data_IF_825064964403
#
_entry.id   IF_825064964403
#
_cell.length_a   1.000
_cell.length_b   1.000
_cell.length_c   1.000
_cell.angle_alpha   90.00
_cell.angle_beta   90.00
_cell.angle_gamma   90.00
#
_symmetry.space_group_name_H-M   'P 1'
#
loop_
_entity.id
_entity.type
_entity.pdbx_description
1 polymer ?
#
# COMPACT_ATOMS: atom_id res chain seq x y z
N UNK A 1 25.30 9.36 -8.19
CA UNK A 1 24.77 8.75 -7.03
C UNK A 1 23.71 9.91 -6.98
N UNK A 2 22.47 9.14 -6.95
CA UNK A 2 20.94 9.74 -7.22
C UNK A 2 21.36 11.08 -6.24
N UNK A 3 21.06 12.70 -6.49
CA UNK A 3 20.37 13.62 -5.38
C UNK A 3 19.23 13.20 -3.93
N UNK A 4 19.37 12.26 -3.36
CA UNK A 4 18.29 12.02 -2.51
C UNK A 4 18.23 12.66 -1.13
N UNK A 5 16.93 13.39 -0.95
CA UNK A 5 16.61 14.03 0.37
C UNK A 5 17.90 14.29 1.47
N UNK A 6 18.45 12.73 2.08
CA UNK A 6 19.36 12.42 3.18
C UNK A 6 20.47 12.59 2.44
N UNK A 7 21.12 13.26 1.59
CA UNK A 7 22.55 13.62 0.75
C UNK A 7 22.11 15.40 0.63
N UNK A 8 21.12 15.67 0.65
CA UNK A 8 20.99 17.27 0.43
C UNK A 8 20.94 17.94 1.75
N UNK A 9 20.90 17.39 2.95
CA UNK A 9 20.77 17.61 4.51
C UNK A 9 22.13 17.74 4.60
N UNK A 10 22.59 18.71 5.71
CA UNK A 10 23.68 18.61 6.62
C UNK A 10 23.66 17.17 7.46
N UNK A 11 24.78 16.42 7.94
CA UNK A 11 24.46 15.31 8.61
C UNK A 11 23.76 15.62 9.81
N UNK A 12 23.95 16.41 10.76
CA UNK A 12 23.49 17.10 11.96
C UNK A 12 21.97 17.14 11.72
N UNK A 13 21.46 17.50 10.88
CA UNK A 13 19.88 17.63 10.42
C UNK A 13 19.37 16.51 10.40
N UNK A 14 20.07 15.31 9.52
CA UNK A 14 20.18 13.88 9.41
C UNK A 14 19.74 13.26 10.89
N UNK A 15 21.12 13.80 11.82
CA UNK A 15 20.54 12.51 12.84
C UNK A 15 19.44 13.60 13.61
N UNK A 16 18.98 14.23 13.67
CA UNK A 16 18.05 14.88 14.71
C UNK A 16 16.92 14.59 13.90
N UNK A 17 16.35 14.12 12.62
CA UNK A 17 15.23 13.50 11.99
C UNK A 17 15.16 11.85 12.54
N UNK A 18 16.57 11.59 12.56
CA UNK A 18 16.82 9.94 12.91
C UNK A 18 16.38 9.92 14.09
N UNK A 19 16.59 11.10 15.14
CA UNK A 19 16.60 10.89 16.63
C UNK A 19 14.85 11.55 16.90
N UNK A 20 13.58 11.07 15.46
CA UNK A 20 12.25 11.35 15.78
C UNK A 20 11.64 9.37 15.41
N UNK A 21 12.78 8.64 14.98
CA UNK A 21 12.27 7.37 14.90
C UNK A 21 12.41 6.67 15.83
N UNK A 22 11.51 5.74 16.41
CA UNK A 22 11.00 4.78 17.48
C UNK A 22 10.77 3.63 16.91
N UNK A 23 10.76 2.54 17.86
CA UNK A 23 10.53 0.83 17.19
C UNK A 23 9.27 0.81 18.44
N UNK A 24 8.63 0.42 17.40
CA UNK A 24 7.06 0.03 18.26
C UNK A 24 7.42 -1.47 18.82
N UNK A 25 6.92 -1.53 20.34
CA UNK A 25 6.40 -2.84 20.66
C UNK A 25 5.40 -3.70 19.91
N UNK A 26 5.87 -5.28 20.51
CA UNK A 26 4.63 -5.39 20.03
C UNK A 26 2.90 -6.16 20.19
N UNK A 27 2.92 -5.14 21.70
CA UNK A 27 1.99 -4.87 22.03
C UNK A 27 1.15 -3.15 21.60
N UNK A 28 1.63 -2.50 20.98
CA UNK A 28 1.53 -1.56 20.30
C UNK A 28 1.19 -1.94 18.80
N UNK A 29 1.10 -3.22 18.19
CA UNK A 29 0.83 -3.60 16.68
C UNK A 29 -1.08 -3.27 16.94
N UNK A 30 -1.49 -3.73 17.85
CA UNK A 30 -3.18 -3.47 17.98
C UNK A 30 -3.72 -2.01 17.55
N UNK A 31 -3.07 -0.95 18.14
CA UNK A 31 -3.66 0.07 17.33
C UNK A 31 -3.61 0.50 15.98
N UNK A 32 -2.42 0.32 15.19
CA UNK A 32 -2.56 0.21 13.70
C UNK A 32 -4.16 -0.32 13.15
N UNK A 33 -4.31 -1.86 13.94
CA UNK A 33 -5.56 -2.44 13.35
C UNK A 33 -6.87 -1.56 13.93
N UNK A 34 -6.62 -1.24 15.18
CA UNK A 34 -7.90 -0.58 15.77
C UNK A 34 -8.49 0.85 14.38
N UNK A 35 -6.95 1.81 14.42
CA UNK A 35 -7.46 2.68 13.50
C UNK A 35 -7.85 2.17 12.77
N UNK A 36 -8.18 1.62 11.68
CA UNK A 36 -7.99 0.56 10.60
C UNK A 36 -9.67 -0.02 10.84
N UNK A 37 -10.16 -0.39 11.53
CA UNK A 37 -11.44 -1.18 11.76
C UNK A 37 -12.48 0.01 11.48
N UNK A 38 -13.20 -0.45 10.49
CA UNK A 38 -14.27 0.02 10.16
C UNK A 38 -14.32 1.12 8.54
N UNK A 39 -12.54 0.71 8.45
CA UNK A 39 -12.08 1.65 7.10
C UNK A 39 -12.39 0.57 6.09
N UNK A 40 -13.03 0.78 4.77
CA UNK A 40 -12.27 0.16 3.43
C UNK A 40 -11.36 0.28 2.99
N UNK A 41 -10.41 -0.51 2.81
CA UNK A 41 -9.17 -0.70 2.60
C UNK A 41 -9.62 -1.52 0.87
N UNK A 42 -8.56 -0.94 -0.24
CA UNK A 42 -8.70 -1.23 -1.46
C UNK A 42 -7.40 -1.57 -1.59
N UNK A 43 -7.09 -2.26 -2.25
CA UNK A 43 -5.53 -2.67 -2.75
C UNK A 43 -5.71 -2.55 -4.51
N UNK A 44 -4.98 -1.79 -5.17
CA UNK A 44 -4.29 -1.92 -6.24
C UNK A 44 -3.22 -2.64 -6.46
N UNK A 45 -3.32 -3.57 -7.67
CA UNK A 45 -2.51 -4.32 -8.01
C UNK A 45 -2.44 -5.77 -6.78
N UNK A 46 -2.14 -6.91 -7.32
CA UNK A 46 -2.04 -8.33 -6.78
C UNK A 46 -1.28 -9.05 -7.07
N UNK A 47 -0.45 -8.96 -6.90
CA UNK A 47 1.03 -9.29 -7.33
C UNK A 47 1.41 -10.60 -5.88
N UNK A 48 2.80 -10.52 -5.50
CA UNK A 48 3.14 -11.40 -4.44
C UNK A 48 2.93 -10.16 -2.79
N UNK A 49 3.43 -8.80 -2.98
CA UNK A 49 3.34 -7.96 -1.68
C UNK A 49 1.69 -7.98 -1.75
N UNK A 50 0.73 -7.52 -2.88
CA UNK A 50 -0.27 -7.50 -3.10
C UNK A 50 -1.36 -8.32 -2.26
N UNK A 51 -1.23 -9.39 -2.91
CA UNK A 51 -1.55 -10.64 -2.24
C UNK A 51 -1.69 -11.27 -0.75
N UNK A 52 -0.28 -11.01 -0.09
CA UNK A 52 0.30 -11.63 0.89
C UNK A 52 -0.01 -10.24 2.19
N UNK A 53 0.41 -9.15 2.18
CA UNK A 53 -0.08 -7.42 2.61
C UNK A 53 -1.56 -8.23 2.68
N UNK A 54 -2.43 -8.24 1.61
CA UNK A 54 -3.84 -8.23 1.51
C UNK A 54 -4.61 -9.59 2.60
N UNK A 55 -3.99 -10.38 2.62
CA UNK A 55 -4.03 -11.85 3.17
C UNK A 55 -4.08 -11.31 5.09
N UNK A 56 -3.16 -10.41 5.26
CA UNK A 56 -2.17 -10.30 6.51
C UNK A 56 -3.87 -9.25 7.35
N UNK A 57 -3.70 -8.32 6.47
CA UNK A 57 -5.13 -7.12 6.54
C UNK A 57 -6.46 -7.76 6.91
N UNK A 58 -6.79 -8.78 6.31
CA UNK A 58 -8.09 -9.71 6.67
C UNK A 58 -8.11 -10.21 7.49
N UNK A 59 -6.70 -10.88 7.77
CA UNK A 59 -6.65 -12.19 9.17
C UNK A 59 -6.46 -10.93 10.57
N UNK A 60 -6.28 -9.92 10.14
CA UNK A 60 -6.34 -8.91 11.41
C UNK A 60 -7.44 -8.52 11.80
N UNK A 61 -8.78 -9.17 10.64
CA UNK A 61 -10.34 -8.89 10.62
C UNK A 61 -10.81 -7.47 9.79
N UNK A 62 -9.84 -6.73 9.68
CA UNK A 62 -10.00 -5.57 8.61
C UNK A 62 -11.14 -5.81 6.73
N UNK A 63 -11.64 -5.29 6.83
CA UNK A 63 -12.28 -4.94 5.25
C UNK A 63 -11.31 -4.60 3.91
N UNK A 64 -11.01 -5.52 3.21
CA UNK A 64 -9.71 -5.63 2.24
C UNK A 64 -10.51 -6.32 0.98
N UNK A 65 -10.30 -5.56 0.06
CA UNK A 65 -10.94 -5.76 -1.29
C UNK A 65 -9.38 -5.31 -2.56
N UNK A 66 -9.91 -5.81 -3.70
CA UNK A 66 -8.93 -5.37 -5.07
C UNK A 66 -9.23 -4.60 -5.90
N UNK A 67 -9.01 -3.55 -6.55
CA UNK A 67 -9.00 -3.23 -7.57
C UNK A 67 -7.98 -3.23 -8.64
N UNK A 68 -8.74 -3.71 -10.03
CA UNK A 68 -7.79 -4.38 -10.86
C UNK A 68 -8.33 -3.59 -12.30
N UNK A 69 -7.00 -3.33 -13.14
CA UNK A 69 -7.52 -2.98 -15.01
C UNK A 69 -8.51 -3.50 -14.96
N UNK A 70 -9.64 -3.21 -16.21
CA UNK A 70 -10.73 -3.58 -16.70
C UNK A 70 -10.13 -4.62 -17.71
N UNK A 71 -9.15 -4.74 -18.09
CA UNK A 71 -8.08 -5.79 -19.20
C UNK A 71 -7.62 -6.73 -17.98
N UNK A 72 -7.24 -6.31 -17.09
CA UNK A 72 -6.91 -7.74 -16.15
C UNK A 72 -8.15 -8.60 -15.70
N UNK A 73 -8.77 -7.97 -15.98
CA UNK A 73 -10.35 -8.50 -14.84
C UNK A 73 -11.25 -8.93 -16.48
N UNK A 74 -11.30 -8.71 -17.11
CA UNK A 74 -11.52 -9.63 -18.59
C UNK A 74 -10.37 -10.59 -19.20
N UNK A 75 -9.28 -10.49 -19.26
CA UNK A 75 -8.62 -11.53 -19.43
C UNK A 75 -8.42 -12.48 -18.35
N UNK A 76 -8.97 -12.77 -17.09
CA UNK A 76 -8.60 -13.21 -15.78
C UNK A 76 -7.15 -13.14 -15.40
N UNK A 77 -6.12 -12.06 -15.79
CA UNK A 77 -4.69 -12.19 -15.93
C UNK A 77 -4.37 -12.71 -13.89
N UNK A 78 -3.18 -12.77 -13.96
CA UNK A 78 -2.92 -13.48 -12.38
C UNK A 78 -2.92 -12.83 -11.48
N UNK A 79 -3.36 -11.25 -11.32
CA UNK A 79 -3.30 -10.95 -10.59
C UNK A 79 -5.23 -10.66 -9.63
N UNK A 80 -5.73 -11.33 -10.53
CA UNK A 80 -7.14 -11.23 -10.90
C UNK A 80 -7.34 -12.70 -10.27
N UNK A 81 -7.00 -13.83 -10.69
CA UNK A 81 -6.60 -15.22 -9.95
C UNK A 81 -6.50 -15.36 -8.86
N UNK A 82 -5.33 -14.67 -8.67
CA UNK A 82 -4.87 -14.34 -6.95
C UNK A 82 -5.49 -14.07 -6.30
N UNK A 83 -6.24 -13.10 -6.56
CA UNK A 83 -7.58 -12.39 -5.57
C UNK A 83 -8.71 -12.98 -5.80
N UNK A 84 -9.21 -13.71 -6.27
CA UNK A 84 -10.23 -14.07 -6.49
C UNK A 84 -10.26 -15.52 -6.14
N UNK A 85 -9.17 -16.66 -6.39
CA UNK A 85 -8.81 -17.43 -5.91
C UNK A 85 -8.74 -17.83 -4.00
N UNK A 86 -8.10 -16.58 -3.49
CA UNK A 86 -8.27 -16.50 -2.52
C UNK A 86 -9.16 -15.68 -1.32
N UNK A 87 -10.53 -16.11 -1.87
CA UNK A 87 -12.01 -15.68 -1.79
C UNK A 87 -11.92 -13.85 -1.43
N UNK A 88 -11.54 -12.85 -2.11
CA UNK A 88 -11.20 -11.51 -2.07
C UNK A 88 -12.25 -10.65 -3.20
N UNK A 89 -13.35 -10.09 -2.96
CA UNK A 89 -13.77 -9.20 -3.65
C UNK A 89 -12.51 -8.48 -4.45
N UNK A 90 -13.55 -8.34 -6.31
CA UNK A 90 -12.59 -7.79 -6.81
C UNK A 90 -13.39 -6.50 -7.95
N UNK A 91 -12.77 -5.59 -8.15
CA UNK A 91 -13.87 -4.82 -9.14
C UNK A 91 -12.47 -3.64 -9.91
N UNK A 92 -13.02 -2.76 -10.58
CA UNK A 92 -12.29 -2.08 -11.77
C UNK A 92 -11.86 -0.32 -10.84
N UNK A 93 -10.87 -0.08 -10.94
CA UNK A 93 -10.54 1.28 -10.18
C UNK A 93 -12.10 2.06 -10.06
N UNK A 94 -12.89 2.08 -11.08
CA UNK A 94 -14.01 2.87 -10.98
C UNK A 94 -14.94 2.30 -10.14
N UNK A 95 -15.05 1.13 -10.02
CA UNK A 95 -16.29 0.69 -9.05
C UNK A 95 -15.49 0.70 -7.57
N UNK A 96 -14.13 0.54 -7.25
CA UNK A 96 -13.66 0.32 -5.79
C UNK A 96 -13.14 1.66 -5.39
N UNK A 97 -12.49 2.34 -6.04
CA UNK A 97 -11.52 3.27 -5.52
C UNK A 97 -12.29 4.51 -5.29
N UNK A 98 -13.53 4.77 -5.34
CA UNK A 98 -14.11 6.25 -4.95
C UNK A 98 -14.71 5.70 -3.65
N UNK A 99 -15.10 4.41 -2.98
CA UNK A 99 -15.66 4.29 -1.78
C UNK A 99 -14.54 4.12 -0.75
N UNK A 100 -13.06 3.83 -1.25
CA UNK A 100 -12.25 3.80 -0.16
C UNK A 100 -11.88 4.75 0.73
N UNK A 101 -11.06 4.24 1.82
CA UNK A 101 -11.09 5.26 2.78
C UNK A 101 -9.30 5.01 2.81
N UNK A 102 -8.54 3.93 2.75
CA UNK A 102 -7.47 3.63 2.32
C UNK A 102 -7.31 3.03 1.05
N UNK A 103 -6.08 3.79 0.09
CA UNK A 103 -5.82 3.15 -1.08
C UNK A 103 -4.13 2.37 -1.25
N UNK A 104 -4.46 0.86 -1.30
CA UNK A 104 -2.78 0.38 -1.11
C UNK A 104 -2.34 0.39 -2.61
N UNK A 105 -1.45 1.52 -2.86
CA UNK A 105 -0.91 0.70 -4.41
C UNK A 105 0.77 -0.30 -4.26
N UNK A 106 0.29 -1.75 -4.46
CA UNK A 106 1.09 -2.78 -4.61
C UNK A 106 1.51 -2.76 -5.99
N UNK A 107 1.39 -2.16 -7.35
CA UNK A 107 1.78 -2.38 -8.45
C UNK A 107 3.11 -2.06 -8.31
N UNK A 108 3.79 -3.30 -9.89
CA UNK A 108 5.58 -3.18 -10.07
C UNK A 108 5.76 -1.31 -10.15
N UNK A 109 7.42 -1.22 -9.15
CA UNK A 109 6.74 0.44 -9.25
C UNK A 109 7.40 1.03 -10.36
N UNK A 110 7.89 0.30 -11.59
CA UNK A 110 7.36 0.59 -13.19
C UNK A 110 5.70 1.23 -13.30
N UNK A 111 5.08 0.78 -12.90
CA UNK A 111 3.54 1.31 -13.20
C UNK A 111 3.39 2.46 -12.47
N UNK A 112 4.03 2.51 -11.12
CA UNK A 112 3.35 3.61 -10.47
C UNK A 112 2.72 5.07 -10.96
N UNK A 113 3.46 5.62 -11.44
CA UNK A 113 3.54 6.83 -11.96
C UNK A 113 2.01 6.65 -13.13
N UNK A 114 1.64 6.02 -14.13
CA UNK A 114 0.29 5.87 -14.87
C UNK A 114 -0.57 5.50 -13.75
N UNK A 115 -0.14 4.28 -13.14
CA UNK A 115 -1.26 3.99 -11.79
C UNK A 115 -2.11 4.78 -11.12
N UNK A 116 -1.56 5.26 -10.53
CA UNK A 116 -1.84 6.61 -9.27
C UNK A 116 -1.97 7.76 -10.33
N UNK A 117 -1.94 8.43 -11.08
CA UNK A 117 -2.34 9.25 -11.90
C UNK A 117 -4.16 8.79 -12.45
N UNK A 118 -4.01 8.00 -12.55
CA UNK A 118 -5.76 7.38 -12.88
C UNK A 118 -6.36 7.32 -11.02
N UNK A 119 -5.82 6.54 -11.00
CA UNK A 119 -6.29 6.39 -9.24
C UNK A 119 -6.85 7.36 -8.33
N UNK A 120 -5.55 8.32 -8.51
CA UNK A 120 -5.90 9.58 -7.37
C UNK A 120 -6.96 10.54 -8.31
N UNK A 121 -7.35 10.36 -9.42
CA UNK A 121 -8.52 11.24 -9.87
C UNK A 121 -9.62 10.57 -9.00
N UNK A 122 -9.75 9.21 -9.03
CA UNK A 122 -10.87 8.56 -8.17
C UNK A 122 -11.38 8.57 -6.91
N UNK A 123 -9.80 8.76 -6.02
CA UNK A 123 -9.84 8.73 -4.62
C UNK A 123 -10.66 9.90 -4.35
N UNK A 124 -11.29 9.75 -3.34
CA UNK A 124 -12.12 10.63 -2.11
C UNK A 124 -11.37 11.55 -1.22
N UNK A 125 -12.15 12.44 -1.11
CA UNK A 125 -11.36 13.55 -0.16
C UNK A 125 -11.75 12.80 1.05
N UNK A 126 -10.11 12.96 1.72
CA UNK A 126 -9.93 12.79 2.80
C UNK A 126 -9.28 11.55 3.13
N UNK A 127 -9.30 10.58 2.05
CA UNK A 127 -8.85 9.32 1.97
C UNK A 127 -7.33 9.35 2.18
N UNK A 128 -6.72 8.04 2.20
CA UNK A 128 -5.07 7.94 2.44
C UNK A 128 -4.71 7.14 1.32
N UNK A 129 -3.67 6.86 0.74
CA UNK A 129 -2.69 6.39 0.24
C UNK A 129 -1.65 6.01 0.44
N UNK A 130 -1.38 4.58 0.30
CA UNK A 130 -0.40 3.58 0.82
C UNK A 130 0.26 3.08 -0.12
N UNK A 131 1.88 3.45 -0.08
CA UNK A 131 2.57 2.63 -0.89
C UNK A 131 3.71 1.92 0.10
N UNK A 132 4.40 0.98 -0.63
CA UNK A 132 4.95 -0.32 -0.22
C UNK A 132 6.42 0.45 -0.45
N UNK A 133 6.52 1.09 -1.56
CA UNK A 133 8.13 1.75 -1.85
C UNK A 133 7.75 3.32 -2.14
N UNK A 134 8.64 3.85 -2.03
CA UNK A 134 9.12 5.34 -2.29
C UNK A 134 9.54 5.58 -3.56
N UNK A 135 10.13 4.82 -4.27
CA UNK A 135 10.27 4.92 -5.57
C UNK A 135 9.58 6.25 -6.19
N UNK A 136 8.52 5.90 -6.61
CA UNK A 136 7.65 7.00 -7.48
C UNK A 136 7.27 7.91 -6.74
N UNK A 137 7.34 7.90 -5.24
CA UNK A 137 7.69 9.65 -4.28
C UNK A 137 8.84 10.46 -5.18
N UNK A 138 10.05 9.91 -4.84
CA UNK A 138 11.44 10.59 -4.45
C UNK A 138 11.70 10.56 -5.82
N UNK A 139 11.87 9.52 -6.63
CA UNK A 139 12.80 9.42 -7.80
C UNK A 139 11.67 10.07 -9.13
N UNK A 140 10.51 9.59 -9.16
CA UNK A 140 9.64 9.87 -10.11
C UNK A 140 9.08 11.29 -9.75
N UNK A 141 9.25 11.86 -8.59
CA UNK A 141 8.56 13.19 -7.98
C UNK A 141 6.98 13.57 -8.46
N UNK A 142 6.25 12.06 -8.51
CA UNK A 142 4.87 12.21 -8.22
C UNK A 142 4.33 13.09 -7.24
N UNK A 143 3.42 13.15 -8.16
CA UNK A 143 2.64 14.80 -6.97
C UNK A 143 1.12 14.31 -6.79
N UNK A 144 1.02 14.37 -5.14
CA UNK A 144 -0.07 13.60 -4.98
C UNK A 144 -0.82 15.17 -4.63
N UNK A 145 -2.39 14.51 -4.54
CA UNK A 145 -3.53 15.38 -4.36
C UNK A 145 -3.23 15.92 -2.78
N UNK A 146 -3.68 17.41 -2.52
CA UNK A 146 -3.32 17.74 -1.25
C UNK A 146 -4.07 17.32 -0.11
N UNK A 147 -5.27 16.80 -0.20
CA UNK A 147 -6.44 16.04 0.48
C UNK A 147 -6.71 14.81 0.71
N UNK A 148 -5.07 14.35 -0.11
CA UNK A 148 -4.89 12.71 0.42
C UNK A 148 -3.70 12.66 1.13
N UNK A 149 -3.57 11.91 2.16
CA UNK A 149 -2.65 11.25 3.15
C UNK A 149 -2.10 10.06 2.52
N UNK A 150 -0.60 10.31 2.48
CA UNK A 150 0.16 9.44 2.38
C UNK A 150 0.84 8.83 3.38
N UNK A 151 1.24 7.39 2.83
CA UNK A 151 1.65 6.66 3.90
C UNK A 151 2.66 5.67 3.88
N UNK A 152 3.46 5.48 4.04
CA UNK A 152 4.14 4.29 3.65
C UNK A 152 4.81 3.52 4.50
N UNK A 153 4.32 1.77 4.08
CA UNK A 153 4.55 1.17 5.18
C UNK A 153 4.86 0.25 4.25
N UNK A 154 6.70 0.29 4.46
CA UNK A 154 7.67 -1.12 3.55
C UNK A 154 7.60 -2.53 4.15
N UNK A 155 7.48 -3.45 3.81
CA UNK A 155 7.94 -4.75 4.41
C UNK A 155 9.18 -5.20 4.25
N UNK A 156 10.04 -5.35 5.38
CA UNK A 156 10.89 -6.41 5.38
C UNK A 156 11.24 -7.21 5.07
N UNK A 157 10.95 -7.59 3.92
CA UNK A 157 10.76 -9.11 3.11
C UNK A 157 10.51 -9.46 1.82
N UNK A 158 10.49 -10.27 1.33
CA UNK A 158 9.79 -10.87 0.28
C UNK A 158 8.68 -11.09 0.30
N UNK A 159 7.63 -10.31 -0.73
CA UNK A 159 6.51 -10.35 -0.88
C UNK A 159 5.50 -11.64 -0.77
N UNK A 160 6.56 -12.85 -0.80
CA UNK A 160 5.77 -14.87 -0.87
C UNK A 160 5.81 -15.19 0.66
N UNK A 161 7.02 -14.27 1.63
CA UNK A 161 7.28 -14.81 2.83
C UNK A 161 6.46 -13.88 3.67
N UNK A 162 5.99 -12.83 3.31
CA UNK A 162 4.59 -11.70 4.10
C UNK A 162 3.84 -12.73 4.64
N UNK A 163 3.25 -13.27 4.64
CA UNK A 163 2.10 -14.23 4.95
C UNK A 163 2.38 -15.35 5.68
N UNK A 164 3.26 -15.78 5.01
CA UNK A 164 3.75 -17.08 6.20
C UNK A 164 4.61 -16.86 7.48
N UNK A 165 5.18 -15.80 7.42
CA UNK A 165 6.03 -15.08 8.68
C UNK A 165 5.12 -14.67 9.45
N UNK A 166 3.70 -13.85 9.21
CA UNK A 166 2.94 -13.49 9.48
C UNK A 166 1.70 -14.87 10.32
N UNK A 167 1.74 -16.04 9.66
CA UNK A 167 1.11 -16.98 10.28
C UNK A 167 2.21 -17.96 11.31
N UNK A 168 2.89 -17.38 11.41
CA UNK A 168 3.97 -17.91 12.48
C UNK A 168 4.78 -16.80 13.37
N UNK A 169 3.26 -16.05 13.39
CA UNK A 169 3.59 -14.95 14.64
C UNK A 169 4.81 -13.90 14.19
N UNK A 170 5.65 -14.09 13.56
CA UNK A 170 6.71 -13.19 13.21
C UNK A 170 5.78 -11.82 12.23
N UNK A 171 6.84 -10.73 11.99
CA UNK A 171 6.09 -9.64 11.64
C UNK A 171 6.90 -8.49 11.20
#
# INVERSE_FOLDING_TARGET
MGNNYFNSIPWREARMQLGHCRSMAKEEFADGVNALKGKKIVIVGCGAQGLNQGMCLRAAGLDVSYALRDSAIAEKRQSWKNATENGFKVGTYDEMIPTADLVGNLTPDKQHTPVISEVMTKMKKGSALWYSHGFNMIEEGMQIRPDITVVMCAPKGPGTEVWHEYERGFG
#
